data_IF_803016145078
#
_entry.id   IF_803016145078
#
_cell.length_a   1.000
_cell.length_b   1.000
_cell.length_c   1.000
_cell.angle_alpha   90.00
_cell.angle_beta   90.00
_cell.angle_gamma   90.00
#
_symmetry.space_group_name_H-M   'P 1'
#
loop_
_entity.id
_entity.type
_entity.pdbx_description
1 polymer ?
#
# COMPACT_ATOMS: atom_id res chain seq x y z
N UNK A 1 -16.22 -8.92 1.57
CA UNK A 1 -15.75 -8.12 0.58
C UNK A 1 -16.25 -6.58 0.17
N UNK A 2 -17.55 -6.57 -0.63
CA UNK A 2 -18.40 -5.07 -1.02
C UNK A 2 -18.61 -3.93 -0.11
N UNK A 3 -19.21 -4.53 1.33
CA UNK A 3 -19.34 -4.10 2.28
C UNK A 3 -18.22 -3.27 3.15
N UNK A 4 -17.09 -4.64 3.11
CA UNK A 4 -15.69 -3.67 3.83
C UNK A 4 -15.28 -2.77 3.56
N UNK A 5 -14.94 -3.12 1.82
CA UNK A 5 -14.53 -1.69 0.86
C UNK A 5 -15.22 -0.16 0.91
N UNK A 6 -16.80 -0.49 1.19
CA UNK A 6 -17.56 0.51 1.32
C UNK A 6 -16.81 1.19 2.95
N UNK A 7 -16.72 0.21 3.97
CA UNK A 7 -16.56 1.15 5.27
C UNK A 7 -14.94 1.39 5.24
N UNK A 8 -14.18 1.25 4.32
CA UNK A 8 -12.42 1.55 4.05
C UNK A 8 -12.87 2.67 3.36
N UNK A 9 -13.94 3.03 2.84
CA UNK A 9 -13.86 4.35 1.34
C UNK A 9 -15.14 5.44 2.43
N UNK A 10 -15.63 4.74 3.20
CA UNK A 10 -16.53 5.79 4.10
C UNK A 10 -15.65 6.39 5.15
N UNK A 11 -14.52 5.48 5.72
CA UNK A 11 -14.09 5.54 6.58
C UNK A 11 -12.84 6.89 6.40
N UNK A 12 -11.98 6.80 5.17
CA UNK A 12 -11.29 7.55 4.24
C UNK A 12 -12.16 9.04 3.93
N UNK A 13 -13.24 8.97 3.30
CA UNK A 13 -13.63 9.92 3.71
C UNK A 13 -14.21 10.99 4.73
N UNK A 14 -14.87 10.37 5.50
CA UNK A 14 -14.92 10.82 7.17
C UNK A 14 -13.85 11.69 7.43
N UNK A 15 -12.45 10.96 6.58
CA UNK A 15 -10.60 11.71 7.33
C UNK A 15 -10.41 12.09 6.68
N UNK A 16 -10.97 12.89 5.29
CA UNK A 16 -10.98 13.67 4.24
C UNK A 16 -9.70 13.64 3.44
N UNK A 17 -9.48 11.67 3.66
CA UNK A 17 -8.35 11.27 2.79
C UNK A 17 -8.72 11.38 1.54
N UNK A 18 -9.77 11.07 0.81
CA UNK A 18 -9.87 11.02 -0.78
C UNK A 18 -10.06 12.49 -1.57
N UNK A 19 -10.00 13.27 -0.25
CA UNK A 19 -10.45 14.71 -0.91
C UNK A 19 -9.02 15.52 -0.80
N UNK A 20 -8.94 15.59 0.19
CA UNK A 20 -7.69 15.95 1.23
C UNK A 20 -6.16 15.23 0.33
N UNK A 21 -6.20 14.63 -0.30
CA UNK A 21 -4.98 14.01 -0.94
C UNK A 21 -4.99 13.78 -2.08
N UNK A 22 -3.88 13.28 -3.05
CA UNK A 22 -3.85 12.24 -3.98
C UNK A 22 -3.63 11.38 -4.13
N UNK A 23 -3.62 10.67 -5.25
CA UNK A 23 -2.95 9.18 -5.20
C UNK A 23 -1.48 9.02 -5.40
N UNK A 24 -0.90 9.98 -6.36
CA UNK A 24 1.07 10.57 -6.22
C UNK A 24 1.04 10.54 -4.42
N UNK A 25 0.34 11.12 -3.79
CA UNK A 25 0.71 11.68 -2.42
C UNK A 25 0.39 10.49 -1.43
N UNK A 26 -0.73 9.75 -1.69
CA UNK A 26 -0.97 7.95 -1.05
C UNK A 26 -0.02 6.62 -1.62
N UNK A 27 1.20 7.12 -2.73
CA UNK A 27 2.07 5.98 -3.11
C UNK A 27 3.30 5.87 -2.10
N UNK A 28 3.86 6.97 -1.23
CA UNK A 28 4.53 6.43 -0.60
C UNK A 28 3.78 5.66 0.87
N UNK A 29 2.52 5.75 1.05
CA UNK A 29 2.29 5.24 2.04
C UNK A 29 2.11 2.95 1.59
N UNK A 30 1.84 3.37 0.18
CA UNK A 30 1.62 2.14 -0.30
C UNK A 30 3.26 1.23 -0.02
N UNK A 31 3.83 2.14 -0.58
CA UNK A 31 5.56 1.65 -0.34
C UNK A 31 5.97 1.08 0.87
N UNK A 32 5.33 1.98 1.82
CA UNK A 32 5.60 1.57 3.24
C UNK A 32 5.51 0.24 3.47
N UNK A 33 4.10 0.26 3.25
CA UNK A 33 3.63 -1.60 3.44
C UNK A 33 3.82 -2.37 2.33
N UNK A 34 4.40 -2.26 1.62
CA UNK A 34 5.38 -3.23 0.56
C UNK A 34 6.57 -3.15 1.20
N UNK A 35 7.57 -2.10 1.85
CA UNK A 35 8.40 -2.63 2.89
C UNK A 35 8.23 -3.56 3.88
N UNK A 36 6.99 -3.12 4.57
CA UNK A 36 6.84 -4.10 5.73
C UNK A 36 6.61 -5.37 5.63
N UNK A 37 6.19 -5.63 4.30
CA UNK A 37 5.78 -6.95 3.83
C UNK A 37 7.26 -7.53 3.31
N UNK A 38 7.73 -7.06 3.13
CA UNK A 38 9.31 -7.52 2.56
C UNK A 38 10.04 -7.86 4.28
N UNK A 39 9.86 -7.22 4.79
CA UNK A 39 10.40 -6.90 6.18
C UNK A 39 10.02 -8.52 7.02
N UNK A 40 8.31 -8.43 6.86
CA UNK A 40 7.70 -9.76 7.54
C UNK A 40 8.21 -11.48 6.60
N UNK A 41 8.21 -11.22 5.52
CA UNK A 41 8.67 -12.31 4.27
C UNK A 41 10.76 -12.58 5.37
N UNK A 42 10.94 -11.59 5.81
CA UNK A 42 12.37 -12.06 5.81
C UNK A 42 12.78 -11.36 7.23
N UNK A 43 11.69 -12.14 8.21
CA UNK A 43 12.33 -11.73 10.08
C UNK A 43 13.91 -11.67 10.01
N UNK A 44 14.88 -12.60 9.62
CA UNK A 44 16.12 -12.28 9.94
C UNK A 44 16.99 -11.13 9.79
N UNK A 45 16.81 -9.71 8.44
CA UNK A 45 17.10 -9.17 8.15
C UNK A 45 17.09 -7.81 9.28
N UNK A 46 17.59 -7.35 9.25
CA UNK A 46 17.63 -5.80 9.98
C UNK A 46 17.05 -4.66 9.03
N UNK A 47 17.05 -3.70 9.21
CA UNK A 47 16.63 -2.28 8.40
C UNK A 47 17.76 -2.45 7.63
N UNK A 48 18.71 -1.96 7.89
CA UNK A 48 19.72 -2.15 6.78
C UNK A 48 20.02 -2.72 5.84
N UNK A 49 20.05 -4.01 6.18
CA UNK A 49 20.17 -5.24 5.17
C UNK A 49 18.59 -4.96 4.39
N UNK A 50 17.76 -4.93 4.96
CA UNK A 50 16.46 -5.02 3.86
C UNK A 50 16.57 -3.84 3.13
N UNK A 51 16.88 -2.31 3.44
CA UNK A 51 17.45 -1.11 2.70
C UNK A 51 17.97 -1.71 1.50
N UNK A 52 18.84 -2.02 1.70
CA UNK A 52 19.92 -2.58 0.99
C UNK A 52 19.69 -3.49 -0.32
N UNK A 53 18.77 -4.59 0.13
CA UNK A 53 18.25 -5.42 -0.23
C UNK A 53 16.84 -5.38 -1.60
N UNK A 54 16.27 -3.83 -0.98
CA UNK A 54 15.47 -3.37 -1.92
C UNK A 54 15.98 -2.64 -2.81
N UNK A 55 17.26 -1.76 -2.65
CA UNK A 55 17.81 -0.77 -3.82
C UNK A 55 18.50 -1.84 -4.91
N UNK A 56 19.06 -3.04 -4.53
CA UNK A 56 19.06 -4.04 -5.35
C UNK A 56 18.63 -4.81 -6.05
N UNK A 57 17.17 -4.98 -5.83
CA UNK A 57 15.99 -4.89 -6.45
C UNK A 57 15.67 -4.31 -7.28
N UNK A 58 15.65 -2.94 -7.40
CA UNK A 58 15.81 -2.02 -8.27
C UNK A 58 16.25 -1.77 -8.93
N UNK A 59 17.60 -2.17 -8.97
CA UNK A 59 18.39 -1.98 -9.53
C UNK A 59 18.36 -2.87 -10.92
N UNK A 60 18.02 -4.54 -10.00
CA UNK A 60 17.74 -5.34 -11.20
C UNK A 60 16.77 -5.37 -11.81
N UNK A 61 15.79 -4.87 -11.43
CA UNK A 61 14.49 -4.42 -12.33
C UNK A 61 14.89 -3.32 -13.61
N UNK A 62 15.32 -2.22 -13.20
CA UNK A 62 16.24 -1.30 -14.47
C UNK A 62 17.38 -2.11 -15.22
N UNK A 63 18.15 -2.88 -14.94
CA UNK A 63 18.23 -3.92 -15.80
C UNK A 63 18.06 -4.27 -16.39
N UNK A 64 16.86 -4.81 -16.04
CA UNK A 64 15.83 -5.96 -17.01
C UNK A 64 14.87 -5.06 -17.90
N UNK A 65 15.02 -3.68 -17.74
CA UNK A 65 14.16 -2.63 -18.58
C UNK A 65 12.64 -2.90 -17.92
N UNK A 66 12.56 -3.04 -16.73
CA UNK A 66 11.17 -2.74 -16.14
C UNK A 66 10.81 -1.90 -15.66
N UNK A 67 12.16 -0.51 -15.44
CA UNK A 67 11.60 1.16 -14.74
C UNK A 67 11.39 1.77 -15.79
N UNK A 68 10.55 1.89 -16.69
CA UNK A 68 10.04 2.84 -17.65
C UNK A 68 9.31 4.09 -17.58
N UNK A 69 9.35 4.97 -18.25
CA UNK A 69 8.24 6.18 -18.80
C UNK A 69 6.60 5.24 -18.65
N UNK A 70 5.32 5.82 -18.42
CA UNK A 70 4.62 5.16 -18.91
C UNK A 70 4.15 5.61 -19.78
N UNK A 71 3.73 4.29 -20.52
CA UNK A 71 3.41 5.28 -22.08
C UNK A 71 2.44 6.06 -22.28
N UNK A 72 2.11 6.91 -23.22
CA UNK A 72 0.90 7.85 -22.88
C UNK A 72 -0.48 7.23 -23.38
N UNK A 73 -1.19 7.79 -22.63
CA UNK A 73 -2.71 7.31 -21.77
C UNK A 73 -2.73 6.06 -20.96
N UNK A 74 -2.03 5.69 -20.53
CA UNK A 74 -1.96 4.42 -19.47
C UNK A 74 -2.71 4.83 -18.08
N UNK A 75 -3.39 3.71 -17.82
CA UNK A 75 -4.67 3.59 -16.91
C UNK A 75 -4.34 3.29 -15.41
N UNK A 76 -4.27 4.38 -14.34
CA UNK A 76 -4.09 3.80 -13.00
C UNK A 76 -5.21 2.40 -12.81
N UNK A 77 -6.36 1.92 -13.40
CA UNK A 77 -6.85 0.94 -13.56
C UNK A 77 -5.52 -0.67 -13.67
N UNK A 78 -4.99 -0.75 -14.58
CA UNK A 78 -3.84 -1.84 -14.86
C UNK A 78 -3.06 -1.49 -13.76
N UNK A 79 -2.35 -0.66 -13.28
CA UNK A 79 -1.58 -0.51 -12.36
C UNK A 79 -1.68 -1.21 -11.11
N UNK A 80 -2.91 -0.23 -10.64
CA UNK A 80 -3.56 -0.99 -9.43
C UNK A 80 -4.43 -1.97 -9.43
N UNK A 81 -4.57 -2.74 -10.68
CA UNK A 81 -4.93 -4.56 -10.55
C UNK A 81 -4.02 -5.12 -10.96
N UNK A 82 -2.94 -4.88 -11.62
CA UNK A 82 -1.60 -5.57 -11.66
C UNK A 82 -0.98 -5.71 -10.46
N UNK A 83 -1.01 -4.58 -8.78
CA UNK A 83 -0.74 -4.84 -7.95
C UNK A 83 -1.52 -6.01 -7.13
N UNK A 84 -2.86 -5.42 -6.93
CA UNK A 84 -3.99 -6.45 -6.81
C UNK A 84 -4.05 -7.94 -6.62
N UNK A 85 -3.89 -8.30 -8.06
CA UNK A 85 -3.34 -9.38 -8.03
C UNK A 85 -2.06 -10.28 -7.91
N UNK A 86 -0.89 -9.64 -7.44
CA UNK A 86 0.43 -10.32 -7.05
C UNK A 86 -0.19 -9.98 -5.53
N UNK A 87 -0.79 -9.24 -5.26
CA UNK A 87 -1.08 -9.74 -3.50
C UNK A 87 -2.44 -10.14 -3.10
N UNK A 88 -3.31 -11.28 -4.08
CA UNK A 88 -3.82 -12.04 -4.06
C UNK A 88 -3.36 -13.46 -4.51
N UNK A 89 -2.06 -13.56 -4.78
CA UNK A 89 -1.25 -14.87 -5.25
C UNK A 89 -0.78 -15.06 -3.98
N UNK A 90 0.03 -13.74 -3.26
CA UNK A 90 1.21 -14.07 -2.37
C UNK A 90 -0.18 -14.22 -0.92
N UNK A 91 -1.49 -14.06 -0.43
CA UNK A 91 -2.19 -14.36 0.22
C UNK A 91 -2.39 -15.84 0.42
N UNK A 92 -2.70 -16.34 -0.70
CA UNK A 92 -2.81 -17.55 -1.02
C UNK A 92 -1.67 -18.47 -0.88
N UNK A 93 -0.03 -18.27 -1.18
CA UNK A 93 0.97 -18.76 -0.77
C UNK A 93 0.95 -18.88 0.65
N UNK A 94 0.39 -17.65 1.37
CA UNK A 94 0.65 -18.11 2.59
C UNK A 94 -0.78 -18.47 3.65
N UNK A 95 -1.78 -18.99 2.97
CA UNK A 95 -3.15 -19.93 3.49
C UNK A 95 -3.79 -18.56 3.89
N UNK A 96 -4.29 -17.63 3.38
CA UNK A 96 -4.88 -16.09 3.61
C UNK A 96 -6.03 -15.61 2.25
N UNK A 97 -6.76 -15.49 2.32
CA UNK A 97 -7.25 -14.45 1.92
C UNK A 97 -7.18 -13.10 1.89
N UNK A 98 -7.44 -12.24 0.55
CA UNK A 98 -7.47 -11.01 0.18
C UNK A 98 -8.35 -10.55 1.51
N UNK A 99 -9.10 -11.21 1.66
CA UNK A 99 -10.80 -10.64 2.29
C UNK A 99 -9.79 -10.23 3.97
N UNK A 100 -9.39 -11.21 4.34
CA UNK A 100 -8.84 -11.55 5.88
C UNK A 100 -7.51 -10.44 6.09
N UNK A 101 -7.09 -10.19 5.26
CA UNK A 101 -5.82 -9.50 5.47
C UNK A 101 -6.57 -7.97 5.39
N UNK A 102 -7.59 -7.40 4.29
CA UNK A 102 -8.25 -6.19 4.37
C UNK A 102 -8.98 -6.53 5.89
N UNK A 103 -9.94 -7.36 6.46
CA UNK A 103 -10.46 -7.33 7.49
C UNK A 103 -9.86 -7.13 8.72
N UNK A 104 -8.55 -7.85 8.74
CA UNK A 104 -7.29 -7.02 10.05
C UNK A 104 -7.17 -5.73 9.82
N UNK A 105 -6.42 -5.33 8.69
CA UNK A 105 -6.00 -3.50 8.41
C UNK A 105 -7.18 -2.85 9.18
N UNK A 106 -8.25 -3.01 8.28
CA UNK A 106 -9.51 -2.23 8.34
C UNK A 106 -10.04 -2.28 10.37
N UNK A 107 -9.72 -3.47 10.72
CA UNK A 107 -9.81 -3.17 12.18
C UNK A 107 -8.68 -2.05 13.13
N UNK A 108 -7.54 -2.15 12.43
CA UNK A 108 -6.59 -1.42 13.07
C UNK A 108 -6.28 0.14 12.67
N UNK A 109 -7.59 0.30 11.65
CA UNK A 109 -7.78 1.62 11.07
C UNK A 109 -8.90 2.34 11.64
N UNK A 110 -10.13 1.72 11.97
CA UNK A 110 -11.07 2.00 12.02
C UNK A 110 -11.41 2.80 13.05
N UNK A 111 -10.86 2.49 14.21
CA UNK A 111 -10.86 3.70 15.45
C UNK A 111 -9.59 5.11 15.64
N UNK A 112 -8.90 4.58 14.67
CA UNK A 112 -7.79 5.94 14.33
C UNK A 112 -8.89 7.52 14.21
N UNK A 113 -8.26 8.18 14.97
CA UNK A 113 -8.42 9.68 14.99
C UNK A 113 -7.85 10.69 13.95
N UNK A 114 -8.15 11.34 13.88
CA UNK A 114 -7.39 12.70 12.80
C UNK A 114 -8.20 12.69 11.11
N UNK A 115 -7.20 13.78 10.17
CA UNK A 115 -7.78 14.22 9.33
C UNK A 115 -6.34 14.50 8.62
N UNK A 116 -6.86 14.37 6.99
CA UNK A 116 -5.55 15.04 6.48
C UNK A 116 -5.91 16.29 6.28
N UNK A 117 -5.07 17.27 6.23
CA UNK A 117 -4.57 18.55 6.00
C UNK A 117 -3.72 18.80 5.39
N UNK A 118 -4.33 19.58 4.27
CA UNK A 118 -2.85 20.08 3.61
C UNK A 118 -1.97 18.87 2.79
N UNK A 119 -2.66 17.41 2.43
CA UNK A 119 -1.47 16.32 2.29
C UNK A 119 -1.15 15.90 3.18
N UNK A 120 -0.92 16.08 4.51
CA UNK A 120 -0.51 15.18 5.80
C UNK A 120 -2.04 14.83 6.54
N UNK A 121 -1.60 13.64 7.23
CA UNK A 121 -2.57 13.32 8.10
C UNK A 121 -2.47 14.08 9.26
N UNK A 122 -2.92 14.53 10.10
CA UNK A 122 -3.00 14.98 11.43
C UNK A 122 -3.96 14.32 12.43
N UNK A 123 -3.14 13.80 13.45
CA UNK A 123 -3.85 13.29 14.24
C UNK A 123 -4.40 14.00 15.48
N UNK A 124 -5.98 13.15 15.78
CA UNK A 124 -6.86 14.32 17.13
C UNK A 124 -6.02 14.47 18.25
N UNK A 125 -5.40 15.40 18.88
CA UNK A 125 -4.78 15.61 20.22
C UNK A 125 -3.28 15.57 19.94
N UNK A 126 -2.79 16.01 18.54
CA UNK A 126 -1.17 16.69 18.62
C UNK A 126 -1.49 17.79 18.20
#
# INVERSE_FOLDING_TARGET
MKALFNSIISWANNRNIIKGSTAQKQFPKLLEEVIELYATLHPWKDGTVIMGSLIRIICELDEKGKIKQAPKGKLITDDVGDCMVVLAIMAEQEKLTVTECLEHAYNDIKDRKGQMIDGVFVKEGG
#
